data_IF_514663710465
#
_entry.id   IF_514663710465
#
_cell.length_a   1.000
_cell.length_b   1.000
_cell.length_c   1.000
_cell.angle_alpha   90.00
_cell.angle_beta   90.00
_cell.angle_gamma   90.00
#
_symmetry.space_group_name_H-M   'P 1'
#
loop_
_entity.id
_entity.type
_entity.pdbx_description
1 polymer ?
#
# COMPACT_ATOMS: atom_id res chain seq x y z
N UNK A 1 8.92 9.51 17.37
CA UNK A 1 8.23 8.14 17.76
C UNK A 1 9.73 7.10 17.18
N UNK A 2 9.73 6.25 18.04
CA UNK A 2 10.34 5.04 17.24
C UNK A 2 9.01 3.81 17.62
N UNK A 3 8.99 3.02 16.67
CA UNK A 3 7.98 1.55 16.59
C UNK A 3 8.71 0.58 16.51
N UNK A 4 7.87 -0.81 16.95
CA UNK A 4 8.92 -1.98 16.43
C UNK A 4 7.80 -3.27 15.81
N UNK A 5 6.35 -2.26 15.60
CA UNK A 5 5.58 -3.50 15.16
C UNK A 5 4.80 -2.94 13.75
N UNK A 6 5.84 -2.01 12.66
CA UNK A 6 5.64 -1.63 11.87
C UNK A 6 5.38 -2.75 10.48
N UNK A 7 6.50 -3.35 10.99
CA UNK A 7 7.00 -4.56 9.72
C UNK A 7 6.19 -6.11 10.74
N UNK A 8 5.06 -5.48 11.37
CA UNK A 8 4.51 -6.84 11.99
C UNK A 8 2.77 -6.90 11.62
N UNK A 9 1.97 -7.09 12.98
CA UNK A 9 0.93 -6.59 12.66
C UNK A 9 -0.14 -5.23 12.75
N UNK A 10 1.42 -4.53 13.24
CA UNK A 10 0.97 -2.90 12.89
C UNK A 10 -0.19 -2.39 14.28
N UNK A 11 -0.88 -3.41 15.14
CA UNK A 11 -1.64 -2.90 16.20
C UNK A 11 -0.98 -2.00 17.43
N UNK A 12 -0.46 -2.14 17.71
CA UNK A 12 0.74 -1.63 19.04
C UNK A 12 1.44 -0.44 19.30
N UNK A 13 1.77 -0.26 18.10
CA UNK A 13 2.84 1.10 17.33
C UNK A 13 2.41 2.10 17.13
N UNK A 14 2.41 2.51 16.18
CA UNK A 14 2.56 4.19 15.70
C UNK A 14 0.45 3.66 15.22
N UNK A 15 0.01 2.99 15.26
CA UNK A 15 -1.50 3.58 15.49
C UNK A 15 -2.40 2.76 16.73
N UNK A 16 -1.26 2.77 17.83
CA UNK A 16 -2.12 3.21 19.07
C UNK A 16 -1.87 4.32 19.64
N UNK A 17 -0.39 4.88 19.25
CA UNK A 17 -0.48 5.81 19.82
C UNK A 17 -0.47 7.23 19.17
N UNK A 18 -0.86 7.38 17.81
CA UNK A 18 -1.29 8.15 16.72
C UNK A 18 -2.29 9.37 17.66
N UNK A 19 -3.40 8.54 17.84
CA UNK A 19 -4.22 9.17 18.34
C UNK A 19 -4.26 10.08 19.76
N UNK A 20 -3.24 9.71 20.77
CA UNK A 20 -3.15 10.16 22.48
C UNK A 20 -1.96 11.56 21.95
N UNK A 21 -1.18 11.24 20.85
CA UNK A 21 -0.20 12.46 20.52
C UNK A 21 -1.22 13.50 19.95
N UNK A 22 -2.11 13.06 19.09
CA UNK A 22 -3.11 14.42 18.22
C UNK A 22 -3.81 14.95 19.67
N UNK A 23 -4.21 14.10 20.36
CA UNK A 23 -5.13 14.49 21.49
C UNK A 23 -4.49 15.15 22.40
N UNK A 24 -3.28 15.02 23.27
CA UNK A 24 -2.32 15.78 23.95
C UNK A 24 -1.65 17.04 23.18
N UNK A 25 -1.33 16.90 22.17
CA UNK A 25 -0.71 17.96 21.47
C UNK A 25 -1.60 19.37 21.00
N UNK A 26 -3.19 19.17 20.66
CA UNK A 26 -4.08 19.59 19.91
C UNK A 26 -4.02 19.53 18.56
N UNK A 27 -3.17 18.56 18.11
CA UNK A 27 -3.14 18.26 16.78
C UNK A 27 -1.79 17.79 16.85
N UNK A 28 -1.61 17.59 15.08
CA UNK A 28 0.05 16.93 14.57
C UNK A 28 -0.50 17.75 13.22
N UNK A 29 0.79 18.97 13.07
CA UNK A 29 1.22 19.18 11.75
C UNK A 29 1.82 18.58 10.76
N UNK A 30 2.68 17.88 11.24
CA UNK A 30 3.75 17.37 10.05
C UNK A 30 4.30 16.25 10.43
N UNK A 31 4.19 14.87 9.72
CA UNK A 31 5.00 13.92 9.78
C UNK A 31 6.01 13.60 9.31
N UNK A 32 6.89 13.35 9.28
CA UNK A 32 8.34 12.86 8.02
C UNK A 32 8.86 11.43 8.93
N UNK A 33 8.30 10.47 8.07
CA UNK A 33 8.47 9.15 8.02
C UNK A 33 9.59 8.62 7.72
N UNK A 34 10.77 7.84 8.65
CA UNK A 34 12.41 7.62 8.45
C UNK A 34 12.01 6.23 7.20
N UNK A 35 11.12 5.80 6.58
CA UNK A 35 11.25 4.74 5.34
C UNK A 35 12.08 4.80 4.40
N UNK A 36 13.10 3.82 3.62
CA UNK A 36 13.66 4.23 2.74
C UNK A 36 12.93 4.41 1.30
N UNK A 37 12.94 5.86 1.05
CA UNK A 37 12.02 6.19 0.26
C UNK A 37 12.97 6.22 -0.98
N UNK A 38 14.80 6.61 -1.08
CA UNK A 38 15.84 7.41 -2.02
C UNK A 38 15.57 5.52 -2.66
N UNK A 39 15.90 5.66 -4.01
CA UNK A 39 16.26 4.65 -5.10
C UNK A 39 17.87 4.55 -5.61
N UNK A 40 18.66 5.60 -5.62
CA UNK A 40 19.66 5.12 -5.98
C UNK A 40 20.68 6.09 -5.45
N UNK A 41 20.18 7.17 -4.83
CA UNK A 41 21.23 8.11 -4.14
C UNK A 41 20.21 9.13 -3.17
N UNK A 42 20.68 8.95 -2.24
CA UNK A 42 20.04 9.53 -0.24
C UNK A 42 19.58 10.78 -1.00
N UNK A 43 18.12 10.84 -1.02
CA UNK A 43 16.97 12.07 -1.38
C UNK A 43 16.81 12.33 -3.13
N UNK A 44 17.49 11.24 -3.60
CA UNK A 44 16.53 11.40 -5.27
C UNK A 44 15.59 11.01 -5.27
N UNK A 45 14.34 10.44 -4.39
CA UNK A 45 12.97 10.49 -4.10
C UNK A 45 12.31 10.45 -2.89
N UNK A 46 11.46 11.54 -2.44
CA UNK A 46 10.71 11.20 -1.66
C UNK A 46 9.08 11.06 -1.34
N UNK A 47 8.69 10.02 -0.58
CA UNK A 47 7.14 9.80 -0.88
C UNK A 47 6.02 10.81 -0.29
N UNK A 48 5.04 11.17 -1.40
CA UNK A 48 4.20 12.58 -0.96
C UNK A 48 3.01 11.38 -0.48
N UNK A 49 2.60 10.25 -0.02
CA UNK A 49 1.16 9.61 -0.23
C UNK A 49 1.75 8.02 -0.16
N UNK A 50 0.97 6.70 -0.32
CA UNK A 50 0.53 5.91 -0.94
C UNK A 50 -0.54 5.27 -1.01
N UNK A 51 -0.41 4.23 -1.50
CA UNK A 51 -1.34 3.28 -2.23
C UNK A 51 -2.29 2.97 -1.35
N UNK A 52 -3.87 2.62 -1.45
CA UNK A 52 -4.48 1.48 -0.20
C UNK A 52 -3.79 0.48 -0.52
N UNK A 53 -4.22 -0.91 -0.15
CA UNK A 53 -4.06 -1.88 0.07
C UNK A 53 -5.53 -2.61 0.71
N UNK A 54 -6.25 -3.32 -0.96
CA UNK A 54 -7.20 -4.53 -0.24
C UNK A 54 -6.81 -6.02 -0.83
N UNK A 55 -6.59 -6.92 0.02
CA UNK A 55 -6.71 -8.47 -0.42
C UNK A 55 -8.29 -8.72 -0.03
N UNK A 56 -8.27 -9.83 -1.33
CA UNK A 56 -9.56 -10.88 -1.24
C UNK A 56 -9.00 -12.14 -1.09
N UNK A 57 -9.91 -12.93 -0.55
CA UNK A 57 -10.04 -14.52 -0.69
C UNK A 57 -11.49 -14.96 -1.54
N UNK A 58 -11.23 -15.54 -2.90
CA UNK A 58 -12.87 -15.90 -3.35
C UNK A 58 -13.04 -17.46 -2.91
N UNK A 59 -13.93 -17.72 -2.67
CA UNK A 59 -14.37 -19.00 -2.55
C UNK A 59 -14.92 -19.63 -3.17
N UNK A 60 -15.23 -20.67 -4.55
CA UNK A 60 -16.43 -21.16 -4.99
C UNK A 60 -16.76 -22.58 -4.20
N UNK A 61 -17.90 -22.87 -4.27
CA UNK A 61 -18.26 -23.93 -4.08
C UNK A 61 -18.64 -24.52 -5.40
N UNK A 62 -18.47 -26.19 -5.79
CA UNK A 62 -19.56 -27.10 -6.08
C UNK A 62 -19.60 -28.11 -5.82
N UNK A 63 -19.66 -29.47 -6.25
CA UNK A 63 -19.71 -30.64 -6.41
C UNK A 63 -19.11 -31.45 -6.70
N UNK A 64 -18.01 -32.51 -5.76
CA UNK A 64 -16.75 -33.03 -6.55
C UNK A 64 -17.61 -34.47 -6.71
N UNK A 65 -16.75 -34.66 -7.98
CA UNK A 65 -17.00 -36.01 -8.65
C UNK A 65 -15.86 -36.80 -9.63
N UNK A 66 -16.12 -37.69 -9.92
CA UNK A 66 -15.37 -38.09 -10.95
C UNK A 66 -15.04 -37.65 -12.12
N UNK A 67 -14.17 -37.19 -12.82
CA UNK A 67 -13.76 -36.64 -14.05
C UNK A 67 -14.59 -37.27 -15.27
N UNK A 68 -14.69 -38.59 -15.24
CA UNK A 68 -15.81 -39.27 -16.16
C UNK A 68 -16.93 -39.34 -16.33
N UNK A 69 -17.43 -39.11 -15.33
CA UNK A 69 -19.20 -38.66 -15.30
C UNK A 69 -19.29 -36.83 -14.49
N UNK A 70 -19.09 -36.19 -15.35
CA UNK A 70 -19.09 -34.68 -15.25
C UNK A 70 -20.40 -33.94 -14.65
N UNK A 71 -21.17 -34.64 -15.61
CA UNK A 71 -23.04 -34.76 -15.10
C UNK A 71 -23.33 -34.49 -13.75
N UNK A 72 -22.39 -35.77 -12.56
CA UNK A 72 -22.60 -36.06 -11.57
C UNK A 72 -22.09 -34.56 -10.61
N UNK A 73 -21.39 -33.73 -11.11
CA UNK A 73 -20.09 -32.87 -10.23
C UNK A 73 -20.60 -31.73 -11.15
N UNK A 74 -20.31 -30.69 -10.27
CA UNK A 74 -19.84 -29.13 -10.58
C UNK A 74 -18.86 -28.64 -10.29
N UNK A 75 -17.95 -28.34 -11.22
CA UNK A 75 -16.59 -28.07 -10.95
C UNK A 75 -16.44 -26.40 -10.67
N UNK A 76 -16.46 -26.03 -9.56
CA UNK A 76 -15.92 -24.65 -9.26
C UNK A 76 -14.42 -24.05 -9.66
N UNK A 77 -13.44 -24.89 -10.59
CA UNK A 77 -12.62 -24.36 -11.15
C UNK A 77 -13.20 -23.17 -12.44
N UNK A 78 -13.65 -24.28 -12.86
CA UNK A 78 -14.64 -23.61 -14.68
C UNK A 78 -15.58 -22.16 -14.14
N UNK A 79 -16.03 -21.87 -13.03
CA UNK A 79 -16.26 -20.91 -12.96
C UNK A 79 -15.64 -19.85 -11.85
N UNK A 80 -13.95 -20.71 -11.62
CA UNK A 80 -13.67 -19.15 -10.94
C UNK A 80 -12.32 -18.94 -11.89
N UNK A 81 -11.79 -19.74 -12.68
CA UNK A 81 -11.09 -19.13 -13.74
C UNK A 81 -11.65 -18.19 -14.52
N UNK A 82 -12.53 -17.98 -14.83
CA UNK A 82 -13.04 -16.76 -15.90
C UNK A 82 -13.02 -15.90 -14.88
N UNK A 83 -13.63 -15.58 -13.67
CA UNK A 83 -13.61 -14.48 -12.60
C UNK A 83 -12.37 -14.17 -12.74
N UNK A 84 -10.85 -14.75 -12.13
CA UNK A 84 -10.03 -14.41 -12.70
C UNK A 84 -9.12 -13.88 -13.93
N UNK A 85 -9.91 -14.35 -14.85
CA UNK A 85 -9.29 -13.62 -16.19
C UNK A 85 -9.77 -12.30 -16.07
N UNK A 86 -10.75 -11.81 -16.03
CA UNK A 86 -11.35 -11.13 -15.93
C UNK A 86 -10.79 -9.97 -14.82
N UNK A 87 -10.89 -10.34 -13.75
CA UNK A 87 -9.93 -9.76 -12.40
C UNK A 87 -8.89 -9.20 -13.26
N UNK A 88 -7.76 -9.83 -13.82
CA UNK A 88 -6.69 -9.86 -14.37
C UNK A 88 -6.51 -8.84 -15.40
N UNK A 89 -7.70 -8.89 -16.06
CA UNK A 89 -7.69 -7.67 -17.19
C UNK A 89 -8.32 -6.65 -17.27
N UNK A 90 -8.86 -6.34 -15.92
CA UNK A 90 -9.79 -4.95 -15.76
C UNK A 90 -8.79 -3.75 -15.23
N UNK A 91 -9.50 -3.00 -16.12
CA UNK A 91 -8.77 -2.02 -15.93
C UNK A 91 -9.90 -1.11 -14.56
N UNK A 92 -8.97 -1.14 -13.60
CA UNK A 92 -9.68 -0.42 -12.46
C UNK A 92 -9.95 1.27 -12.45
N UNK A 93 -9.13 1.84 -12.75
CA UNK A 93 -8.96 3.03 -13.00
C UNK A 93 -7.81 3.82 -13.65
N UNK A 94 -7.38 5.13 -14.22
CA UNK A 94 -6.82 5.50 -14.35
C UNK A 94 -5.32 6.35 -13.37
N UNK A 95 -5.88 6.18 -12.07
CA UNK A 95 -4.95 6.83 -11.62
C UNK A 95 -4.97 8.43 -11.13
N UNK A 96 -3.91 9.09 -10.65
CA UNK A 96 -4.16 10.25 -11.03
C UNK A 96 -2.01 10.82 -10.72
N UNK A 97 -2.31 12.31 -10.94
CA UNK A 97 -1.35 12.77 -11.29
C UNK A 97 -0.11 12.45 -10.81
N UNK A 98 -0.02 11.67 -9.51
CA UNK A 98 0.98 11.33 -7.79
C UNK A 98 0.67 9.78 -8.01
N UNK A 99 -0.58 9.62 -8.51
CA UNK A 99 -0.55 7.77 -8.04
C UNK A 99 -1.02 7.07 -9.68
N UNK A 100 0.27 5.48 -9.81
CA UNK A 100 -0.30 5.01 -10.71
C UNK A 100 -1.85 4.86 -10.73
N UNK A 101 -2.33 3.91 -11.48
CA UNK A 101 -3.94 3.30 -11.69
C UNK A 101 -3.71 2.08 -10.86
N UNK A 102 -4.75 2.32 -10.13
CA UNK A 102 -5.36 0.93 -9.53
C UNK A 102 -4.72 -0.24 -10.16
N UNK A 103 -4.06 -1.12 -9.39
CA UNK A 103 -3.78 -2.71 -10.28
C UNK A 103 -4.26 -3.52 -8.97
N UNK A 104 -4.41 -5.23 -9.76
CA UNK A 104 -4.64 -6.16 -9.18
C UNK A 104 -4.11 -7.11 -9.33
N UNK A 105 -3.44 -8.08 -8.38
CA UNK A 105 -2.00 -9.20 -8.48
C UNK A 105 -3.15 -10.65 -7.99
N UNK A 106 -3.35 -11.36 -8.52
CA UNK A 106 -3.46 -13.14 -8.02
C UNK A 106 -2.56 -12.89 -7.39
N UNK A 107 -2.56 -13.81 -6.39
CA UNK A 107 -1.51 -14.14 -5.50
C UNK A 107 -1.13 -15.74 -5.08
N UNK A 108 -2.44 -16.23 -5.75
CA UNK A 108 -2.69 -17.69 -5.36
C UNK A 108 -3.95 -18.12 -5.92
N UNK A 109 -4.01 -19.48 -6.41
CA UNK A 109 -5.22 -20.25 -7.11
C UNK A 109 -5.41 -21.85 -6.34
N UNK A 110 -6.23 -22.24 -5.79
CA UNK A 110 -6.27 -23.77 -5.56
C UNK A 110 -7.29 -24.65 -5.56
N UNK A 111 -7.32 -25.55 -5.72
CA UNK A 111 -8.37 -26.35 -5.43
C UNK A 111 -8.67 -27.18 -4.12
N UNK A 112 -9.24 -28.10 -3.69
CA UNK A 112 -9.62 -28.66 -2.17
C UNK A 112 -9.29 -30.50 -2.93
N UNK A 113 -8.57 -30.46 -3.82
CA UNK A 113 -7.80 -31.67 -4.23
C UNK A 113 -6.25 -31.48 -4.72
N UNK A 114 -5.50 -32.46 -4.49
CA UNK A 114 -4.98 -32.58 -5.76
C UNK A 114 -4.73 -34.50 -6.68
N UNK A 115 -5.72 -35.14 -6.75
CA UNK A 115 -6.28 -35.88 -7.71
C UNK A 115 -6.61 -35.40 -8.37
N UNK A 116 -6.14 -36.52 -9.51
CA UNK A 116 -5.81 -35.53 -11.08
C UNK A 116 -6.78 -36.35 -11.72
N UNK A 117 -8.00 -37.20 -11.39
CA UNK A 117 -9.18 -37.93 -11.65
C UNK A 117 -10.59 -37.05 -10.76
N UNK A 118 -9.96 -36.35 -9.57
CA UNK A 118 -10.93 -35.78 -9.20
C UNK A 118 -11.64 -34.15 -9.70
N UNK A 119 -12.87 -33.98 -9.92
CA UNK A 119 -13.39 -32.85 -9.87
C UNK A 119 -13.55 -32.64 -8.20
N UNK A 120 -13.03 -31.15 -7.63
CA UNK A 120 -12.83 -30.72 -6.64
C UNK A 120 -14.56 -30.08 -5.98
N UNK A 121 -14.85 -30.42 -4.63
CA UNK A 121 -15.79 -29.80 -4.70
C UNK A 121 -15.61 -28.12 -4.02
N UNK A 122 -14.30 -27.84 -4.06
CA UNK A 122 -14.16 -26.31 -3.73
C UNK A 122 -13.17 -25.63 -4.02
N UNK A 123 -13.32 -24.49 -4.88
CA UNK A 123 -11.59 -23.93 -5.00
C UNK A 123 -11.53 -22.85 -4.82
N UNK A 124 -10.41 -21.83 -4.99
CA UNK A 124 -10.19 -20.40 -4.18
C UNK A 124 -9.14 -20.26 -4.40
N UNK A 125 -9.06 -18.80 -4.88
CA UNK A 125 -8.03 -17.76 -5.26
C UNK A 125 -7.96 -16.52 -4.70
N UNK A 126 -6.93 -16.06 -4.37
CA UNK A 126 -6.50 -15.11 -3.45
C UNK A 126 -5.66 -13.95 -4.25
N UNK A 127 -5.96 -12.89 -4.04
CA UNK A 127 -5.68 -11.32 -4.77
C UNK A 127 -5.28 -10.50 -3.37
N UNK A 128 -4.73 -9.39 -4.42
CA UNK A 128 -4.44 -8.15 -3.63
C UNK A 128 -4.22 -7.11 -4.44
N UNK A 129 -5.48 -5.82 -4.28
CA UNK A 129 -5.29 -4.38 -4.49
C UNK A 129 -4.20 -3.71 -4.47
N UNK A 130 -3.14 -2.99 -5.25
CA UNK A 130 -2.68 -1.59 -4.88
C UNK A 130 -3.55 -0.08 -5.39
N UNK A 131 -4.51 0.62 -4.67
CA UNK A 131 -5.61 1.37 -4.98
C UNK A 131 -5.32 2.76 -5.18
N UNK A 132 -5.44 3.29 -6.22
CA UNK A 132 -5.05 5.32 -5.66
C UNK A 132 -6.31 5.72 -5.51
N UNK A 133 -6.04 6.88 -4.92
CA UNK A 133 -7.75 8.12 -4.20
C UNK A 133 -8.60 7.84 -4.97
N UNK A 134 -8.24 7.48 -6.15
CA UNK A 134 -9.43 7.76 -7.50
C UNK A 134 -10.47 6.63 -7.56
N UNK A 135 -10.08 5.78 -6.68
CA UNK A 135 -10.87 4.11 -6.10
C UNK A 135 -11.03 4.28 -4.93
N UNK A 136 -12.62 3.98 -4.29
CA UNK A 136 -12.54 3.61 -2.24
C UNK A 136 -12.83 1.37 -2.78
N UNK A 137 -11.92 1.42 -1.36
CA UNK A 137 -12.27 0.07 -1.14
C UNK A 137 -13.39 -0.78 -1.32
N UNK A 138 -14.42 0.12 -0.95
CA UNK A 138 -15.99 -0.02 -0.94
C UNK A 138 -16.54 -0.18 -2.24
N UNK A 139 -15.85 0.74 -3.37
CA UNK A 139 -16.62 0.68 -4.71
C UNK A 139 -15.79 -0.54 -5.33
N UNK A 140 -14.37 -0.79 -4.80
CA UNK A 140 -13.93 -1.90 -5.43
C UNK A 140 -14.05 -3.51 -5.24
N UNK A 141 -14.51 -3.81 -4.07
CA UNK A 141 -15.32 -4.97 -3.42
C UNK A 141 -16.67 -4.67 -4.13
N UNK A 142 -17.49 -3.54 -4.39
CA UNK A 142 -18.75 -3.94 -4.69
C UNK A 142 -18.39 -4.62 -6.73
N UNK A 143 -17.42 -4.14 -6.75
CA UNK A 143 -17.76 -4.20 -8.86
C UNK A 143 -16.80 -5.64 -8.49
N UNK A 144 -16.21 -6.18 -7.92
CA UNK A 144 -15.12 -7.46 -7.56
C UNK A 144 -16.83 -8.58 -7.61
N UNK A 145 -17.48 -8.39 -6.54
CA UNK A 145 -18.77 -8.80 -6.46
C UNK A 145 -19.57 -9.16 -7.77
N UNK A 146 -20.11 -7.75 -8.04
CA UNK A 146 -20.48 -8.29 -9.44
C UNK A 146 -20.20 -9.34 -10.61
N UNK A 147 -18.54 -8.79 -10.57
CA UNK A 147 -17.93 -9.72 -11.44
C UNK A 147 -18.13 -11.40 -11.17
N UNK A 148 -17.90 -11.44 -9.68
CA UNK A 148 -18.18 -12.82 -8.94
C UNK A 148 -19.64 -13.41 -8.58
N UNK A 149 -20.54 -12.75 -8.97
CA UNK A 149 -22.05 -13.00 -9.64
C UNK A 149 -22.45 -12.98 -10.78
N UNK A 150 -21.64 -12.47 -11.92
CA UNK A 150 -21.72 -12.87 -13.00
C UNK A 150 -21.40 -14.48 -13.48
N UNK A 151 -20.00 -14.80 -13.03
CA UNK A 151 -18.78 -15.64 -13.21
C UNK A 151 -19.50 -17.11 -12.08
N UNK A 152 -19.27 -17.01 -11.12
CA UNK A 152 -19.86 -17.63 -9.87
C UNK A 152 -20.60 -17.54 -8.75
N UNK A 153 -21.96 -17.30 -9.36
CA UNK A 153 -23.13 -16.90 -8.28
C UNK A 153 -22.90 -18.30 -7.07
N UNK A 154 -22.81 -17.20 -5.82
CA UNK A 154 -22.90 -17.65 -4.59
C UNK A 154 -21.49 -18.43 -4.53
N UNK A 155 -20.51 -17.71 -4.40
CA UNK A 155 -19.23 -17.68 -4.15
C UNK A 155 -19.14 -16.11 -2.90
N UNK A 156 -18.38 -16.97 -2.40
CA UNK A 156 -18.38 -15.84 -0.89
C UNK A 156 -16.61 -15.31 -0.97
N UNK A 157 -16.81 -13.98 -0.45
CA UNK A 157 -15.58 -12.90 -0.39
C UNK A 157 -15.25 -12.82 0.70
N UNK A 158 -13.75 -13.16 1.59
CA UNK A 158 -13.28 -12.72 2.88
C UNK A 158 -12.38 -11.71 2.32
N UNK A 159 -12.56 -10.38 3.28
CA UNK A 159 -11.99 -8.96 2.68
C UNK A 159 -10.82 -8.77 3.70
N UNK A 160 -9.68 -8.24 3.13
CA UNK A 160 -8.82 -8.08 4.84
C UNK A 160 -8.55 -6.83 3.83
N UNK A 161 -8.89 -5.56 4.12
CA UNK A 161 -8.25 -3.71 4.44
C UNK A 161 -7.44 -3.28 5.45
N UNK A 162 -5.95 -3.32 4.47
CA UNK A 162 -5.09 -3.04 5.25
C UNK A 162 -4.57 -1.70 5.18
N UNK A 163 -4.88 -0.86 4.72
CA UNK A 163 -4.66 0.50 4.48
C UNK A 163 -5.62 1.36 3.32
N UNK A 164 -5.94 2.54 3.62
CA UNK A 164 -6.34 3.16 2.69
C UNK A 164 -5.43 4.01 2.12
N UNK A 165 -5.40 4.86 0.69
CA UNK A 165 -4.49 5.27 0.61
C UNK A 165 -4.80 7.00 0.79
N UNK A 166 -3.52 7.39 1.21
CA UNK A 166 -3.12 8.82 1.62
C UNK A 166 -2.41 9.37 0.86
N UNK A 167 -2.65 10.56 0.41
CA UNK A 167 -1.68 12.00 -0.14
C UNK A 167 -1.67 12.56 0.76
N UNK A 168 -0.34 13.52 0.52
CA UNK A 168 -0.59 15.11 0.84
C UNK A 168 -0.23 16.06 0.15
N UNK A 169 -0.82 17.53 0.25
CA UNK A 169 -0.56 18.25 -0.96
C UNK A 169 1.02 18.90 -0.33
N UNK A 170 1.28 19.62 -1.86
CA UNK A 170 2.48 20.36 -1.54
C UNK A 170 2.79 21.54 -0.24
N UNK A 171 2.52 21.20 1.09
CA UNK A 171 2.64 21.90 2.28
C UNK A 171 4.06 22.33 2.60
N UNK A 172 4.12 22.91 4.08
CA UNK A 172 4.97 23.20 4.57
C UNK A 172 6.67 22.00 4.89
N UNK A 173 5.90 20.78 5.05
CA UNK A 173 7.04 19.78 5.63
C UNK A 173 7.69 19.52 4.15
N UNK A 174 6.81 19.45 3.16
CA UNK A 174 7.52 18.76 1.81
C UNK A 174 8.12 20.02 1.22
N UNK A 175 8.19 21.40 1.17
CA UNK A 175 8.94 22.64 1.06
C UNK A 175 10.31 22.48 1.63
N UNK A 176 10.55 22.11 3.12
CA UNK A 176 11.22 22.40 3.94
C UNK A 176 12.45 20.62 3.36
N UNK A 177 11.88 19.86 2.89
CA UNK A 177 12.39 18.39 2.33
C UNK A 177 13.48 19.05 1.19
N UNK A 178 12.62 19.42 0.14
CA UNK A 178 13.38 19.36 -0.93
C UNK A 178 14.20 20.58 -1.15
N UNK A 179 13.82 21.83 -0.35
CA UNK A 179 15.06 22.82 -0.04
C UNK A 179 15.95 22.06 0.57
N UNK A 180 16.33 21.53 1.58
CA UNK A 180 17.27 20.48 2.01
C UNK A 180 18.30 19.86 1.12
N UNK A 181 17.31 18.85 0.50
CA UNK A 181 17.66 17.99 -0.38
C UNK A 181 18.76 18.39 -1.93
N UNK A 182 17.87 19.92 -2.28
CA UNK A 182 18.04 20.67 -3.11
C UNK A 182 19.32 21.06 -2.86
N UNK A 183 19.80 22.21 -1.71
CA UNK A 183 20.89 22.81 -1.24
C UNK A 183 22.36 21.45 -1.10
N UNK A 184 21.75 20.47 -0.75
CA UNK A 184 22.77 19.58 -0.50
C UNK A 184 23.56 18.87 -2.24
N UNK A 185 22.17 18.58 -2.69
CA UNK A 185 22.62 17.86 -4.32
C UNK A 185 22.89 18.94 -5.06
N UNK A 186 21.92 20.00 -5.23
CA UNK A 186 21.75 20.57 -6.61
C UNK A 186 20.89 19.91 -7.15
N UNK A 187 20.37 19.46 -6.80
CA UNK A 187 19.07 18.70 -7.79
C UNK A 187 17.37 18.69 -6.42
N UNK A 188 16.41 18.49 -7.26
CA UNK A 188 15.35 18.50 -5.87
C UNK A 188 15.05 17.22 -6.53
N UNK A 189 14.55 16.38 -5.09
CA UNK A 189 13.96 14.93 -4.95
C UNK A 189 12.56 14.67 -6.16
N UNK A 190 12.75 13.78 -6.84
CA UNK A 190 11.04 13.01 -7.75
C UNK A 190 10.13 13.18 -6.23
N UNK A 191 9.34 13.76 -6.28
CA UNK A 191 7.95 12.91 -5.19
C UNK A 191 7.19 11.80 -6.02
N UNK A 192 6.75 10.69 -5.29
CA UNK A 192 5.69 9.76 -5.83
C UNK A 192 5.25 9.29 -5.01
N UNK A 193 4.35 8.24 -5.27
CA UNK A 193 3.34 7.26 -4.32
C UNK A 193 4.22 5.55 -4.36
N UNK A 194 5.34 5.29 -4.59
CA UNK A 194 5.50 3.91 -5.24
C UNK A 194 5.77 3.42 -3.72
N UNK A 195 5.55 1.92 -3.94
CA UNK A 195 6.02 1.32 -2.84
C UNK A 195 4.96 0.44 -2.13
N UNK A 196 5.16 0.01 -0.90
CA UNK A 196 4.31 -0.80 0.25
C UNK A 196 3.76 0.10 1.27
N UNK A 197 3.15 -0.07 1.86
CA UNK A 197 2.34 0.87 3.23
C UNK A 197 3.08 1.20 4.02
N UNK A 198 2.71 2.32 4.97
CA UNK A 198 4.18 2.74 6.63
C UNK A 198 3.36 3.14 7.29
N UNK A 199 3.72 3.61 8.69
CA UNK A 199 3.33 4.17 9.66
C UNK A 199 2.14 5.06 9.36
N UNK A 200 2.99 5.93 8.27
CA UNK A 200 2.35 7.04 8.11
C UNK A 200 0.55 6.98 7.58
N UNK A 201 0.57 6.07 7.17
CA UNK A 201 -0.89 5.76 7.03
C UNK A 201 -2.40 6.00 8.25
N UNK A 202 -1.67 5.74 9.48
CA UNK A 202 -2.43 6.69 10.90
C UNK A 202 -2.11 7.43 11.69
N UNK A 203 -1.13 8.42 11.08
CA UNK A 203 -1.13 9.82 10.93
C UNK A 203 -1.71 10.72 9.79
N UNK A 204 -1.84 10.36 8.69
CA UNK A 204 -2.60 11.55 7.82
C UNK A 204 -3.94 11.65 7.73
N UNK A 205 -4.69 10.99 8.47
CA UNK A 205 -6.41 10.59 8.71
C UNK A 205 -6.76 11.89 9.90
N UNK A 206 -5.21 11.91 10.40
CA UNK A 206 -4.84 13.33 11.61
C UNK A 206 -5.52 14.80 10.98
N UNK A 207 -5.00 14.51 9.78
CA UNK A 207 -4.75 15.89 9.40
C UNK A 207 -3.76 16.03 9.11
N UNK A 208 -2.35 15.42 9.43
CA UNK A 208 -0.86 15.81 9.41
C UNK A 208 -0.67 16.03 7.67
N UNK A 209 0.45 16.60 7.11
CA UNK A 209 0.65 16.34 6.01
C UNK A 209 2.18 15.66 6.17
N UNK A 210 1.71 14.62 5.80
CA UNK A 210 3.19 13.18 6.13
C UNK A 210 3.82 13.25 4.64
N UNK A 211 5.57 13.24 5.01
CA UNK A 211 6.18 12.80 3.88
C UNK A 211 7.15 11.74 4.50
N UNK A 212 7.41 10.65 3.92
CA UNK A 212 8.64 9.91 3.56
C UNK A 212 10.17 10.06 2.78
N UNK A 213 11.07 10.15 3.70
CA UNK A 213 12.35 10.46 2.85
C UNK A 213 13.46 9.69 4.15
N UNK A 214 14.21 8.67 3.82
CA UNK A 214 14.69 8.04 4.44
C UNK A 214 16.03 7.17 3.40
N UNK A 215 16.82 6.45 3.88
CA UNK A 215 18.00 6.14 3.24
C UNK A 215 17.32 5.47 1.80
N UNK A 216 18.45 4.82 1.24
CA UNK A 216 18.27 3.86 -0.45
C UNK A 216 17.84 2.69 -0.33
N UNK A 217 16.49 2.12 -0.88
CA UNK A 217 15.69 1.28 -0.53
C UNK A 217 16.53 -0.21 -1.37
N UNK A 218 17.50 0.03 -2.08
CA UNK A 218 17.89 -1.21 -2.80
C UNK A 218 17.80 -2.71 -2.02
N UNK A 219 17.96 -2.83 -0.85
CA UNK A 219 18.40 -4.16 -0.24
C UNK A 219 16.96 -4.22 1.01
N UNK A 220 16.00 -3.39 1.11
CA UNK A 220 14.70 -3.87 1.31
C UNK A 220 14.31 -4.84 1.55
N UNK A 221 13.34 -5.73 2.58
CA UNK A 221 13.71 -7.18 2.95
C UNK A 221 14.14 -8.10 2.06
N UNK A 222 15.58 -8.11 1.42
CA UNK A 222 16.36 -8.64 0.96
C UNK A 222 17.27 -9.32 2.51
N UNK A 223 17.68 -10.68 2.00
CA UNK A 223 18.60 -11.33 2.88
C UNK A 223 20.24 -10.40 2.66
N UNK A 224 20.90 -9.59 3.82
CA UNK A 224 21.63 -9.03 4.25
C UNK A 224 21.21 -7.61 3.72
N UNK A 225 20.13 -7.35 4.12
CA UNK A 225 19.50 -5.55 4.07
C UNK A 225 20.72 -4.88 4.99
N UNK A 226 20.84 -3.81 4.16
CA UNK A 226 22.13 -2.76 4.59
C UNK A 226 21.64 -1.16 4.53
N UNK A 227 22.13 -0.54 4.73
CA UNK A 227 22.29 0.81 4.56
C UNK A 227 23.68 1.00 4.66
N UNK A 228 24.18 2.50 4.14
CA UNK A 228 25.73 2.69 3.97
C UNK A 228 25.79 3.73 5.47
N UNK A 229 27.22 3.76 6.34
CA UNK A 229 26.88 4.05 7.39
C UNK A 229 27.09 6.23 7.34
N UNK A 230 27.27 6.67 6.31
CA UNK A 230 27.63 7.66 5.57
C UNK A 230 25.63 8.17 5.56
N UNK A 231 25.39 7.03 4.92
CA UNK A 231 23.91 8.11 4.90
C UNK A 231 22.93 8.05 6.21
N UNK A 232 23.29 7.34 7.36
CA UNK A 232 22.94 7.42 8.50
C UNK A 232 23.25 9.11 9.19
N UNK A 233 24.63 9.30 9.54
CA UNK A 233 24.87 11.01 9.39
C UNK A 233 24.07 11.86 8.71
N UNK A 234 24.42 11.77 7.63
CA UNK A 234 23.84 12.75 6.28
C UNK A 234 22.30 12.72 6.81
N UNK A 235 21.38 11.71 7.05
CA UNK A 235 20.04 11.90 7.16
C UNK A 235 20.19 12.44 8.54
N UNK A 236 20.26 12.20 9.30
CA UNK A 236 20.46 13.06 10.70
C UNK A 236 20.87 14.18 10.61
N UNK A 237 22.02 14.76 9.84
CA UNK A 237 22.20 16.49 9.13
C UNK A 237 20.57 16.82 8.64
N UNK A 238 20.26 16.26 8.10
CA UNK A 238 19.30 16.70 6.92
C UNK A 238 17.99 16.85 7.41
N UNK A 239 17.39 16.26 8.78
CA UNK A 239 16.36 15.80 9.49
C UNK A 239 16.64 17.26 10.22
N UNK A 240 17.69 17.54 10.85
CA UNK A 240 18.08 18.41 11.26
C UNK A 240 18.08 20.15 10.82
N UNK A 241 17.87 20.22 9.97
CA UNK A 241 17.82 20.88 8.64
C UNK A 241 16.28 21.60 7.93
N UNK A 242 15.58 20.25 8.42
CA UNK A 242 14.26 20.14 7.94
C UNK A 242 13.16 20.91 8.85
N UNK A 243 13.36 20.45 10.24
CA UNK A 243 13.13 20.66 11.69
C UNK A 243 13.44 21.92 11.71
N UNK A 244 15.23 22.69 11.56
CA UNK A 244 15.21 24.22 11.45
C UNK A 244 14.55 25.55 10.33
N UNK A 245 14.31 24.68 9.78
CA UNK A 245 13.72 25.16 8.79
C UNK A 245 11.75 25.92 9.25
N UNK A 246 11.48 24.82 9.47
CA UNK A 246 10.17 24.49 9.88
C UNK A 246 9.64 25.25 10.93
N UNK A 247 10.54 25.39 12.16
CA UNK A 247 10.85 26.00 13.29
C UNK A 247 10.77 27.60 12.65
N UNK A 248 11.07 28.07 11.55
CA UNK A 248 11.10 29.87 11.39
C UNK A 248 9.73 30.04 11.01
N UNK A 249 9.22 31.35 11.42
CA UNK A 249 8.18 32.11 11.56
C UNK A 249 7.86 32.14 9.56
N UNK A 250 6.91 32.22 8.76
CA UNK A 250 6.83 32.04 7.65
C UNK A 250 6.99 33.71 7.49
N UNK A 251 8.15 33.64 6.18
CA UNK A 251 8.89 34.76 5.92
C UNK A 251 7.19 35.41 4.97
N UNK A 252 6.90 36.93 5.43
CA UNK A 252 5.60 37.03 4.38
C UNK A 252 5.69 37.06 3.38
N UNK A 253 4.38 36.60 2.80
CA UNK A 253 4.60 36.95 1.11
C UNK A 253 4.70 38.30 0.53
N UNK A 254 5.75 38.68 -0.05
CA UNK A 254 5.44 40.04 -0.88
C UNK A 254 4.92 39.85 -2.18
#
# INVERSE_FOLDING_TARGET
>A
ALTSDEEGPAQDGIRAIAPLIHERLGGIDWCLVGEPSSQTRLGDTVRVGRRGSLSGEITVTGRQGHVAYPAQADNPLHRLMPLMAELAATRWDDGTREFPPTGLQITGVGAATDAINVIPGQASARFNLRYSPASTAEGLQQRIHSMADAHAPGATIDWKHSAAPFSSEPGALRRAIEAVITDRSGTPPRADTAGGTSDGRFIAPLGAEVVEFGPVNQSIHQIDERVALEAIGQLAEDYAAIIQRLDQPARPRD
#
